data_IF_931733976682
#
_entry.id   IF_931733976682
#
_cell.length_a   1.000
_cell.length_b   1.000
_cell.length_c   1.000
_cell.angle_alpha   90.00
_cell.angle_beta   90.00
_cell.angle_gamma   90.00
#
_symmetry.space_group_name_H-M   'P 1'
#
loop_
_entity.id
_entity.type
_entity.pdbx_description
1 polymer ?
#
# COMPACT_ATOMS: atom_id res chain seq x y z
N UNK A 1 56.76 -13.10 34.77
CA UNK A 1 56.21 -12.22 34.08
C UNK A 1 55.63 -11.11 34.76
N UNK A 2 56.27 -9.70 34.92
CA UNK A 2 56.46 -8.83 35.69
C UNK A 2 54.93 -8.07 35.76
N UNK A 3 54.43 -8.25 37.46
CA UNK A 3 53.59 -7.62 37.46
C UNK A 3 52.85 -6.12 36.84
N UNK A 4 53.91 -5.61 36.27
CA UNK A 4 53.66 -4.20 35.33
C UNK A 4 52.78 -4.68 34.24
N UNK A 5 53.24 -5.82 33.39
CA UNK A 5 52.78 -6.24 32.21
C UNK A 5 51.32 -6.78 32.17
N UNK A 6 50.84 -7.31 33.39
CA UNK A 6 49.30 -7.75 33.57
C UNK A 6 48.74 -6.48 33.52
N UNK A 7 49.28 -5.69 34.38
CA UNK A 7 47.86 -4.68 34.72
C UNK A 7 48.14 -3.60 33.05
N UNK A 8 48.82 -3.54 31.85
CA UNK A 8 48.86 -3.11 30.65
C UNK A 8 47.67 -4.19 30.03
N UNK A 9 47.98 -5.81 29.55
CA UNK A 9 46.97 -6.69 29.92
C UNK A 9 45.32 -6.40 30.07
N UNK A 10 45.19 -6.22 30.89
CA UNK A 10 44.05 -5.59 31.54
C UNK A 10 43.46 -4.95 31.22
N UNK A 11 44.37 -3.36 31.04
CA UNK A 11 43.89 -2.21 30.36
C UNK A 11 43.48 -2.55 28.65
N UNK A 12 44.18 -3.13 27.81
CA UNK A 12 44.37 -3.76 26.47
C UNK A 12 42.59 -4.50 26.55
N UNK A 13 42.49 -5.26 27.09
CA UNK A 13 41.34 -6.29 27.35
C UNK A 13 39.89 -5.32 27.80
N UNK A 14 39.88 -4.42 28.48
CA UNK A 14 38.89 -3.80 29.41
C UNK A 14 38.80 -2.76 28.26
N UNK A 15 39.90 -2.17 27.28
CA UNK A 15 39.18 -1.05 26.47
C UNK A 15 38.86 -1.85 25.11
N UNK A 16 39.76 -2.67 24.81
CA UNK A 16 39.20 -3.19 23.42
C UNK A 16 37.73 -4.39 23.55
N UNK A 17 37.27 -4.25 24.67
CA UNK A 17 36.03 -5.12 25.10
C UNK A 17 34.79 -3.89 24.66
N UNK A 18 35.26 -2.71 25.24
CA UNK A 18 34.20 -1.50 25.38
C UNK A 18 34.06 -0.70 24.19
N UNK A 19 35.15 -0.91 22.89
CA UNK A 19 34.89 -0.50 21.97
C UNK A 19 34.35 -1.58 21.08
N UNK A 20 34.60 -3.03 21.14
CA UNK A 20 33.70 -4.11 20.46
C UNK A 20 32.42 -3.72 21.01
N UNK A 21 31.82 -3.49 22.19
CA UNK A 21 30.36 -3.44 22.82
C UNK A 21 29.85 -2.26 22.13
N UNK A 22 30.43 -0.81 22.42
CA UNK A 22 29.95 0.32 21.62
C UNK A 22 29.77 0.04 20.18
N UNK A 23 30.85 -0.46 19.31
CA UNK A 23 30.27 -1.07 17.80
C UNK A 23 28.93 -1.58 17.79
N UNK A 24 28.96 -3.09 18.55
CA UNK A 24 27.55 -3.68 18.64
C UNK A 24 26.15 -3.05 18.91
N UNK A 25 26.43 -1.68 19.76
CA UNK A 25 25.53 -1.49 20.24
C UNK A 25 24.88 0.19 19.50
N UNK A 26 26.00 0.60 19.06
CA UNK A 26 25.08 1.12 17.46
C UNK A 26 24.89 0.44 16.42
N UNK A 27 25.23 -1.03 16.29
CA UNK A 27 24.89 -1.79 15.06
C UNK A 27 23.35 -1.80 15.33
N UNK A 28 22.96 -1.99 16.19
CA UNK A 28 21.97 -2.77 16.91
C UNK A 28 20.36 -0.79 16.86
N UNK A 29 20.94 0.15 17.27
CA UNK A 29 19.97 1.14 17.14
C UNK A 29 19.06 1.82 15.93
N UNK A 30 19.42 0.90 15.12
CA UNK A 30 19.44 1.50 13.23
C UNK A 30 17.58 1.30 13.52
N UNK A 31 16.81 2.08 13.42
CA UNK A 31 15.67 2.46 13.00
C UNK A 31 15.32 1.18 12.00
N UNK A 32 14.38 0.48 11.34
CA UNK A 32 13.98 -0.50 10.26
C UNK A 32 14.44 0.00 9.38
N UNK A 33 13.67 -0.60 7.93
CA UNK A 33 13.90 -0.19 6.99
C UNK A 33 12.87 0.40 6.58
N UNK A 34 12.55 1.51 5.40
CA UNK A 34 11.30 2.26 5.71
C UNK A 34 11.32 2.90 6.44
N UNK A 35 11.56 3.64 7.72
CA UNK A 35 11.20 4.75 8.45
C UNK A 35 12.37 6.10 8.00
N UNK A 36 12.02 7.13 8.67
CA UNK A 36 12.55 8.47 9.07
C UNK A 36 13.99 8.40 9.10
N UNK A 37 14.50 7.38 10.21
CA UNK A 37 15.84 7.47 9.99
C UNK A 37 16.44 6.60 9.45
N UNK A 38 15.91 5.55 8.86
CA UNK A 38 16.56 4.52 7.98
C UNK A 38 16.16 4.98 5.91
N UNK A 39 16.40 5.60 5.61
CA UNK A 39 16.05 5.87 4.42
C UNK A 39 15.77 4.30 3.58
N UNK A 40 16.70 3.40 3.98
CA UNK A 40 16.74 2.13 2.52
C UNK A 40 15.80 1.35 3.37
N UNK A 41 15.16 1.08 1.62
CA UNK A 41 14.06 0.02 1.81
C UNK A 41 14.71 -1.36 0.94
N UNK A 42 14.44 -2.62 1.86
CA UNK A 42 14.43 -3.50 1.46
C UNK A 42 13.50 -3.86 -0.08
N UNK A 43 14.27 -5.27 -0.66
CA UNK A 43 13.50 -5.46 -1.89
C UNK A 43 11.84 -6.02 -1.67
N UNK A 44 12.42 -6.68 -0.69
CA UNK A 44 10.81 -7.28 0.01
C UNK A 44 9.77 -6.08 0.27
N UNK A 45 10.04 -5.06 0.78
CA UNK A 45 8.85 -4.03 1.05
C UNK A 45 8.68 -2.95 -0.07
N UNK A 46 9.66 -2.97 -1.12
CA UNK A 46 8.99 -2.77 -1.87
C UNK A 46 8.00 -3.05 -3.14
N UNK A 47 8.71 -4.69 -3.11
CA UNK A 47 7.70 -5.06 -3.57
C UNK A 47 5.90 -5.19 -3.34
N UNK A 48 6.16 -5.58 -1.56
CA UNK A 48 5.02 -5.45 -1.20
C UNK A 48 3.98 -4.19 -0.91
N UNK A 49 5.19 -3.23 -0.73
CA UNK A 49 4.26 -1.86 -0.47
C UNK A 49 4.25 -0.96 -1.70
N UNK A 50 4.88 -0.89 -3.02
CA UNK A 50 4.67 -0.39 -3.88
C UNK A 50 4.51 -1.27 -5.26
N UNK A 51 5.06 -2.57 -5.85
CA UNK A 51 4.50 -3.36 -7.01
C UNK A 51 3.45 -3.88 -6.48
N UNK A 52 2.70 -4.51 -5.44
CA UNK A 52 1.58 -5.18 -5.13
C UNK A 52 0.41 -4.23 -5.42
N UNK A 53 0.73 -3.34 -4.31
CA UNK A 53 0.01 -2.35 -4.44
C UNK A 53 -0.60 -1.20 -4.96
N UNK A 54 0.27 -1.15 -5.63
CA UNK A 54 -0.11 0.92 -6.36
C UNK A 54 0.12 0.21 -8.51
N UNK A 55 1.36 -0.63 -8.53
CA UNK A 55 1.85 -1.57 -9.68
C UNK A 55 0.62 -2.39 -10.61
N UNK A 56 0.78 -3.61 -9.27
CA UNK A 56 -0.08 -4.76 -10.14
C UNK A 56 -1.50 -4.62 -10.34
N UNK A 57 -2.40 -4.89 -11.41
CA UNK A 57 -3.93 -5.69 -10.92
C UNK A 57 -3.95 -6.54 -10.09
N UNK A 58 -5.05 -6.24 -9.27
CA UNK A 58 -5.17 -7.37 -8.41
C UNK A 58 -6.54 -7.40 -8.50
N UNK A 59 -7.51 -8.61 -8.09
CA UNK A 59 -8.77 -8.75 -8.49
C UNK A 59 -9.47 -9.64 -7.23
N UNK A 60 -10.37 -8.17 -6.96
CA UNK A 60 -10.84 -8.25 -5.40
C UNK A 60 -12.68 -8.45 -5.84
N UNK A 61 -13.22 -9.62 -5.08
CA UNK A 61 -14.78 -9.69 -5.30
C UNK A 61 -15.35 -9.12 -4.18
N UNK A 62 -16.59 -8.45 -4.91
CA UNK A 62 -17.55 -7.39 -3.95
C UNK A 62 -19.32 -8.17 -4.02
N UNK A 63 -19.37 -8.64 -2.55
CA UNK A 63 -20.38 -9.01 -2.83
C UNK A 63 -21.51 -7.66 -2.17
N UNK A 64 -22.66 -8.49 -2.89
CA UNK A 64 -23.79 -7.17 -2.65
C UNK A 64 -23.83 -6.43 -1.38
N UNK A 65 -24.44 -5.15 -1.76
CA UNK A 65 -23.85 -3.85 -0.79
C UNK A 65 -22.81 -3.87 -0.56
N UNK A 66 -21.23 -4.69 -0.03
CA UNK A 66 -20.12 -3.84 -0.36
C UNK A 66 -19.67 -2.73 -1.30
N UNK A 67 -18.94 -1.77 -0.40
CA UNK A 67 -18.10 -0.80 -1.26
C UNK A 67 -17.08 -0.50 -1.18
N UNK A 68 -16.36 -0.76 -2.22
CA UNK A 68 -15.10 -0.30 -2.86
C UNK A 68 -14.74 1.05 -2.61
N UNK A 69 -14.21 1.54 -1.32
CA UNK A 69 -14.02 2.97 -0.88
C UNK A 69 -11.91 3.27 -2.18
N UNK A 70 -11.89 4.12 -2.87
CA UNK A 70 -10.65 4.22 -3.20
C UNK A 70 -10.22 5.14 -2.63
N UNK A 71 -8.58 5.20 -2.61
CA UNK A 71 -7.56 6.27 -2.66
C UNK A 71 -7.38 7.23 -4.30
N UNK A 72 -6.70 7.81 -4.30
CA UNK A 72 -6.50 8.77 -4.87
C UNK A 72 -5.56 8.31 -5.82
N UNK A 73 -5.58 8.19 -7.13
CA UNK A 73 -4.47 7.38 -8.15
C UNK A 73 -5.18 5.77 -8.19
N UNK A 74 -6.16 5.39 -7.94
CA UNK A 74 -6.71 3.82 -8.06
C UNK A 74 -7.58 4.08 -8.89
N UNK A 75 -7.22 3.11 -9.59
CA UNK A 75 -7.79 2.69 -10.98
C UNK A 75 -8.34 1.18 -11.18
N UNK A 76 -9.80 1.00 -11.61
CA UNK A 76 -10.30 -0.19 -11.17
C UNK A 76 -11.45 -0.61 -12.99
N UNK A 77 -11.58 -2.22 -13.23
CA UNK A 77 -12.50 -2.26 -13.73
C UNK A 77 -13.30 -3.56 -13.70
N UNK A 78 -14.98 -3.47 -13.61
CA UNK A 78 -15.15 -4.17 -13.69
C UNK A 78 -15.85 -5.34 -14.31
N UNK A 79 -15.19 -6.04 -14.43
CA UNK A 79 -14.69 -7.47 -15.02
C UNK A 79 -16.04 -8.67 -15.18
N UNK A 80 -16.75 -9.01 -13.97
CA UNK A 80 -17.78 -9.75 -14.25
C UNK A 80 -18.48 -9.65 -13.29
N UNK A 81 -19.99 -10.46 -12.93
CA UNK A 81 -20.36 -11.05 -14.57
C UNK A 81 -21.20 -10.37 -15.25
N UNK A 82 -21.45 -10.69 -16.73
CA UNK A 82 -22.24 -9.87 -17.65
C UNK A 82 -23.15 -9.36 -17.22
N UNK A 83 -24.04 -9.64 -16.33
CA UNK A 83 -25.16 -9.00 -15.95
C UNK A 83 -24.98 -8.52 -14.21
N UNK A 84 -23.84 -8.37 -14.08
CA UNK A 84 -22.79 -7.31 -12.73
C UNK A 84 -23.27 -5.89 -12.97
N UNK A 85 -23.62 -5.69 -11.89
CA UNK A 85 -24.39 -4.37 -11.55
C UNK A 85 -23.37 -3.50 -10.30
N UNK A 86 -22.64 -2.33 -10.53
CA UNK A 86 -21.89 -1.54 -9.60
C UNK A 86 -22.54 -0.24 -9.77
N UNK A 87 -22.50 0.63 -8.86
CA UNK A 87 -22.87 2.21 -8.87
C UNK A 87 -21.49 2.76 -8.51
N UNK A 88 -21.62 3.79 -9.08
CA UNK A 88 -20.41 5.06 -8.67
C UNK A 88 -20.99 5.67 -7.34
N UNK A 89 -20.04 5.71 -5.92
CA UNK A 89 -20.25 6.25 -4.69
C UNK A 89 -19.29 7.76 -5.25
N UNK A 90 -20.01 8.10 -4.51
CA UNK A 90 -19.45 9.84 -5.14
C UNK A 90 -19.67 11.07 -3.78
N UNK A 91 -19.32 10.88 -2.49
CA UNK A 91 -20.20 12.19 -2.24
C UNK A 91 -19.76 13.48 -2.11
N UNK A 92 -19.04 13.66 -3.33
CA UNK A 92 -18.87 15.06 -3.89
C UNK A 92 -19.38 15.50 -5.27
N UNK A 93 -20.17 14.43 -5.76
CA UNK A 93 -21.02 14.96 -6.77
C UNK A 93 -20.55 14.95 -8.10
N UNK A 94 -18.92 14.94 -8.08
CA UNK A 94 -18.46 15.30 -9.08
C UNK A 94 -17.96 14.12 -10.42
N UNK A 95 -18.77 12.34 -9.74
CA UNK A 95 -18.26 11.55 -10.60
C UNK A 95 -16.64 11.29 -10.75
N UNK A 96 -17.25 10.05 -11.59
CA UNK A 96 -15.79 9.07 -11.60
C UNK A 96 -15.14 9.28 -12.88
N UNK A 97 -14.05 9.73 -12.94
CA UNK A 97 -13.38 9.48 -14.91
C UNK A 97 -13.29 8.25 -15.19
N UNK A 98 -14.49 8.19 -16.27
CA UNK A 98 -14.35 6.70 -17.18
C UNK A 98 -13.72 7.16 -18.50
N UNK A 99 -12.23 6.31 -18.24
CA UNK A 99 -10.91 6.76 -19.44
C UNK A 99 -10.94 6.07 -20.72
N UNK A 100 -12.36 4.54 -20.37
CA UNK A 100 -12.57 4.40 -21.88
C UNK A 100 -13.44 4.96 -22.78
N UNK A 101 -14.35 5.35 -21.70
CA UNK A 101 -15.80 6.26 -22.96
C UNK A 101 -14.72 8.03 -22.55
N UNK A 102 -14.27 8.78 -21.91
CA UNK A 102 -13.62 10.01 -21.72
C UNK A 102 -15.00 10.92 -21.52
N UNK A 103 -15.78 10.41 -20.19
CA UNK A 103 -16.71 10.91 -19.45
C UNK A 103 -16.64 10.59 -17.67
N UNK A 104 -17.20 11.42 -17.56
CA UNK A 104 -17.42 11.10 -15.93
C UNK A 104 -18.61 10.80 -15.40
N UNK A 105 -18.80 9.05 -15.27
CA UNK A 105 -19.90 8.80 -14.47
C UNK A 105 -20.10 9.50 -13.13
N UNK A 106 -21.31 9.75 -13.33
CA UNK A 106 -22.09 10.47 -12.17
C UNK A 106 -22.53 9.37 -11.21
N UNK A 107 -22.59 10.29 -9.98
CA UNK A 107 -22.61 8.97 -8.15
C UNK A 107 -23.86 8.28 -8.73
N UNK A 108 -24.15 7.78 -8.25
CA UNK A 108 -25.21 6.41 -8.26
C UNK A 108 -25.39 5.90 -9.88
N UNK A 109 -24.93 6.49 -10.43
CA UNK A 109 -24.94 5.60 -11.90
C UNK A 109 -24.06 4.42 -12.10
N UNK A 110 -24.51 3.11 -13.16
CA UNK A 110 -23.54 2.29 -13.16
C UNK A 110 -22.55 2.29 -13.82
N UNK A 111 -21.55 1.43 -13.44
CA UNK A 111 -20.22 1.06 -14.05
C UNK A 111 -20.53 0.40 -15.17
N UNK A 112 -20.37 0.74 -16.61
CA UNK A 112 -19.72 -0.02 -17.68
C UNK A 112 -18.93 -0.99 -17.35
N UNK A 113 -19.36 -2.51 -17.83
CA UNK A 113 -18.47 -3.71 -17.72
C UNK A 113 -17.00 -3.21 -18.80
N UNK A 114 -15.94 -3.66 -18.42
CA UNK A 114 -14.65 -3.58 -19.22
C UNK A 114 -14.07 -1.44 -19.18
N UNK A 115 -14.84 -1.14 -18.73
CA UNK A 115 -14.24 0.26 -19.00
C UNK A 115 -13.31 0.47 -17.45
N UNK A 116 -12.29 1.50 -18.18
CA UNK A 116 -11.74 1.74 -16.73
C UNK A 116 -11.63 2.63 -16.40
N UNK A 117 -12.06 3.14 -15.36
CA UNK A 117 -12.67 3.92 -14.32
C UNK A 117 -11.00 4.36 -13.42
N UNK A 118 -10.71 5.74 -13.30
CA UNK A 118 -10.17 6.77 -12.33
C UNK A 118 -10.57 7.36 -11.28
N UNK A 119 -10.12 7.03 -10.34
CA UNK A 119 -10.40 7.81 -8.82
C UNK A 119 -9.03 8.86 -8.78
N UNK A 120 -9.67 9.68 -8.71
CA UNK A 120 -8.81 11.29 -8.85
C UNK A 120 -8.56 11.90 -7.17
N UNK A 121 -8.91 11.73 -6.36
CA UNK A 121 -9.14 12.44 -5.04
C UNK A 121 -9.52 11.19 -4.22
N UNK A 122 -8.64 10.93 -2.93
CA UNK A 122 -9.09 9.99 -1.91
C UNK A 122 -10.37 11.08 -0.58
N UNK A 123 -11.11 11.08 -0.91
CA UNK A 123 -12.50 11.83 -0.91
C UNK A 123 -14.06 11.42 -0.32
N UNK A 124 -13.74 9.59 -0.44
CA UNK A 124 -14.73 8.27 -0.54
C UNK A 124 -15.31 7.99 -1.24
N UNK A 125 -14.62 8.17 -2.52
CA UNK A 125 -15.39 8.23 -3.76
C UNK A 125 -15.20 6.52 -4.05
N UNK A 126 -15.83 5.72 -4.84
CA UNK A 126 -15.14 4.71 -5.19
C UNK A 126 -16.59 3.58 -5.53
N UNK A 127 -16.54 2.40 -5.89
CA UNK A 127 -17.58 1.45 -6.61
C UNK A 127 -18.22 0.67 -5.54
N UNK A 128 -19.71 0.61 -5.57
CA UNK A 128 -20.77 -0.14 -4.72
C UNK A 128 -21.07 -0.92 -5.32
N UNK A 129 -21.51 -2.37 -5.04
CA UNK A 129 -21.91 -3.40 -5.64
C UNK A 129 -23.37 -3.72 -5.21
N UNK A 130 -23.72 -3.60 -6.37
CA UNK A 130 -25.58 -3.85 -6.10
C UNK A 130 -25.81 -5.46 -6.22
N UNK A 131 -24.74 -6.05 -7.14
CA UNK A 131 -24.97 -7.36 -7.19
C UNK A 131 -24.03 -8.20 -6.60
N UNK A 132 -23.24 -9.17 -6.31
CA UNK A 132 -22.13 -9.70 -6.26
C UNK A 132 -21.02 -9.59 -7.95
N UNK A 133 -19.86 -8.93 -7.74
CA UNK A 133 -18.96 -8.50 -9.00
C UNK A 133 -17.68 -8.59 -8.70
N UNK A 134 -16.74 -9.02 -9.42
CA UNK A 134 -15.60 -9.25 -10.09
C UNK A 134 -14.68 -7.82 -10.02
N UNK A 135 -13.90 -7.55 -9.43
CA UNK A 135 -13.42 -6.25 -10.07
C UNK A 135 -11.87 -6.34 -9.98
N UNK A 136 -11.53 -6.20 -11.25
CA UNK A 136 -9.94 -5.52 -11.01
C UNK A 136 -9.22 -3.85 -10.78
N UNK A 137 -8.37 -4.11 -9.39
CA UNK A 137 -8.16 -2.96 -9.00
C UNK A 137 -6.87 -2.97 -9.08
N UNK A 138 -6.02 -1.57 -9.34
CA UNK A 138 -4.58 -1.16 -9.50
C UNK A 138 -4.48 0.12 -8.29
N UNK A 139 -4.29 -0.06 -7.23
CA UNK A 139 -3.63 1.73 -6.50
C UNK A 139 -4.38 0.95 -5.07
N UNK A 140 -4.63 1.77 -3.86
CA UNK A 140 -5.14 1.75 -2.68
C UNK A 140 -6.53 1.73 -2.65
N UNK A 141 -7.07 0.93 -1.74
CA UNK A 141 -8.51 0.63 -1.92
C UNK A 141 -8.76 -0.12 -0.55
N UNK A 142 -9.59 0.12 -0.26
CA UNK A 142 -10.72 -1.01 1.08
C UNK A 142 -11.91 -0.92 0.93
N UNK A 143 -12.39 -2.63 1.21
CA UNK A 143 -14.32 -3.16 0.82
C UNK A 143 -14.35 -2.91 2.29
N UNK A 144 -15.68 -2.03 2.60
CA UNK A 144 -16.70 -1.57 3.50
C UNK A 144 -17.22 -2.23 3.01
N UNK A 145 -18.39 -3.06 4.38
CA UNK A 145 -19.76 -3.38 4.23
C UNK A 145 -21.06 -2.53 4.02
#
# INVERSE_FOLDING_TARGET
VHFKDWKRLLTALVCGGALLGAGYAYGQSQAGPGTAQDPLVTAGWVREQVIEKYINWRTVVLEPGQTLVCRAGTEFVVRAPATGRGVVVDPTGNGLPDLTAGVNIRAGSAVPLNHLVSVPAADGRGLKAVTRLWVMVRGEAEIKP
#
